data_IF_704302269064
#
_entry.id   IF_704302269064
#
_cell.length_a   1.000
_cell.length_b   1.000
_cell.length_c   1.000
_cell.angle_alpha   90.00
_cell.angle_beta   90.00
_cell.angle_gamma   90.00
#
_symmetry.space_group_name_H-M   'P 1'
#
loop_
_entity.id
_entity.type
_entity.pdbx_description
1 polymer ?
#
# COMPACT_ATOMS: atom_id res chain seq x y z
N UNK A 1 -18.58 -6.08 -8.98
CA UNK A 1 -17.77 -4.97 -8.14
C UNK A 1 -18.23 -4.74 -6.85
N UNK A 2 -19.73 -5.68 -6.45
CA UNK A 2 -19.71 -5.62 -4.61
C UNK A 2 -18.94 -6.85 -4.15
N UNK A 3 -18.56 -7.62 -4.83
CA UNK A 3 -17.28 -8.80 -4.17
C UNK A 3 -16.16 -7.80 -3.53
N UNK A 4 -15.10 -7.53 -4.31
CA UNK A 4 -14.55 -6.63 -4.20
C UNK A 4 -14.52 -6.10 -3.03
N UNK A 5 -15.21 -4.97 -3.01
CA UNK A 5 -15.49 -3.77 -2.40
C UNK A 5 -15.92 -4.72 -0.63
N UNK A 6 -16.44 -5.35 -0.87
CA UNK A 6 -16.68 -6.63 0.52
C UNK A 6 -15.47 -6.76 1.08
N UNK A 7 -14.81 -7.81 0.38
CA UNK A 7 -13.84 -8.01 0.81
C UNK A 7 -12.47 -7.39 1.54
N UNK A 8 -12.59 -6.05 0.95
CA UNK A 8 -11.08 -4.87 0.98
C UNK A 8 -12.42 -4.65 2.59
N UNK A 9 -13.72 -4.20 2.54
CA UNK A 9 -13.94 -3.65 3.95
C UNK A 9 -13.98 -4.93 5.22
N UNK A 10 -14.04 -6.36 5.11
CA UNK A 10 -14.02 -7.21 5.88
C UNK A 10 -12.30 -7.45 6.39
N UNK A 11 -11.76 -7.47 5.27
CA UNK A 11 -10.69 -8.04 5.43
C UNK A 11 -9.06 -6.15 6.09
N UNK A 12 -10.07 -5.12 6.06
CA UNK A 12 -9.10 -4.17 6.59
C UNK A 12 -7.81 -3.85 7.72
N UNK A 13 -8.49 -5.18 8.88
CA UNK A 13 -7.29 -5.11 10.00
C UNK A 13 -6.61 -5.92 9.45
N UNK A 14 -6.53 -6.64 8.75
CA UNK A 14 -5.02 -7.73 7.59
C UNK A 14 -4.74 -6.77 6.80
N UNK A 15 -5.12 -5.76 5.66
CA UNK A 15 -4.85 -5.09 5.38
C UNK A 15 -3.56 -3.73 5.74
N UNK A 16 -4.34 -3.38 6.77
CA UNK A 16 -3.55 -2.55 7.69
C UNK A 16 -2.28 -3.32 8.57
N UNK A 17 -2.50 -4.28 8.65
CA UNK A 17 -1.50 -4.93 9.23
C UNK A 17 -0.15 -5.38 8.49
N UNK A 18 -0.85 -5.38 7.31
CA UNK A 18 0.13 -5.93 5.61
C UNK A 18 0.83 -4.46 5.68
N UNK A 19 -0.02 -3.21 5.59
CA UNK A 19 0.60 -1.95 5.25
C UNK A 19 1.83 -1.78 6.53
N UNK A 20 1.75 -1.42 8.07
CA UNK A 20 2.50 -1.39 9.09
C UNK A 20 3.53 -2.51 9.03
N UNK A 21 3.44 -3.67 8.35
CA UNK A 21 3.99 -4.85 8.35
C UNK A 21 5.28 -4.77 7.48
N UNK A 22 4.50 -5.47 6.33
CA UNK A 22 5.55 -5.75 4.98
C UNK A 22 5.70 -4.81 4.70
N UNK A 23 4.93 -3.78 4.15
CA UNK A 23 4.57 -2.47 3.03
C UNK A 23 5.56 -1.29 4.06
N UNK A 24 6.27 -1.09 4.71
CA UNK A 24 7.04 -0.28 5.92
C UNK A 24 8.25 -1.17 6.07
N UNK A 25 8.00 -2.62 5.90
CA UNK A 25 9.65 -2.96 6.12
C UNK A 25 10.53 -2.79 4.49
N UNK A 26 11.44 -3.22 5.30
CA UNK A 26 12.98 -2.80 6.40
C UNK A 26 12.80 -1.74 6.81
N UNK A 27 12.67 -1.32 7.96
CA UNK A 27 11.98 -0.11 8.93
C UNK A 27 13.50 0.86 9.14
N UNK A 28 15.24 0.17 8.90
CA UNK A 28 16.14 1.27 9.27
C UNK A 28 17.09 1.12 7.72
N UNK A 29 17.42 2.21 7.29
CA UNK A 29 17.55 3.32 8.53
C UNK A 29 16.18 4.25 7.94
N UNK A 30 15.09 4.18 6.83
CA UNK A 30 13.86 4.19 7.09
C UNK A 30 12.95 3.46 6.24
N UNK A 31 11.55 3.46 6.31
CA UNK A 31 10.96 2.24 5.87
C UNK A 31 11.27 2.18 4.48
N UNK A 32 11.35 0.85 3.55
CA UNK A 32 12.05 0.62 2.35
C UNK A 32 11.05 1.80 1.70
N UNK A 33 9.67 1.30 1.17
CA UNK A 33 8.92 2.22 0.40
C UNK A 33 9.24 3.56 0.26
N UNK A 34 9.73 4.20 1.56
CA UNK A 34 10.04 5.93 1.87
C UNK A 34 11.18 6.03 1.18
N UNK A 35 12.16 5.28 1.18
CA UNK A 35 13.48 5.35 0.02
C UNK A 35 13.18 4.92 -1.36
N UNK A 36 12.60 4.31 -1.79
CA UNK A 36 11.80 4.12 -2.84
C UNK A 36 10.61 5.14 -3.70
N UNK A 37 10.19 5.45 -2.86
CA UNK A 37 9.17 7.20 -3.29
C UNK A 37 10.23 8.50 -3.34
N UNK A 38 11.68 8.46 -2.99
CA UNK A 38 12.69 9.48 -3.05
C UNK A 38 13.26 9.47 -4.12
N UNK A 39 13.85 7.81 -3.65
CA UNK A 39 14.49 7.59 -5.40
C UNK A 39 13.32 8.12 -6.49
N UNK A 40 12.32 7.65 -6.67
CA UNK A 40 11.49 7.76 -7.96
C UNK A 40 11.39 9.60 -7.94
N UNK A 41 11.20 10.17 -6.76
CA UNK A 41 11.16 11.52 -7.36
C UNK A 41 12.45 12.20 -7.99
N UNK A 42 13.84 11.93 -7.41
CA UNK A 42 14.40 11.88 -7.76
C UNK A 42 14.82 11.23 -9.68
N UNK A 43 14.49 11.01 -9.65
CA UNK A 43 14.16 10.31 -11.71
C UNK A 43 14.11 8.77 -11.77
N UNK A 44 14.01 8.42 -11.03
CA UNK A 44 14.63 6.84 -10.63
C UNK A 44 15.80 6.49 -11.17
N UNK A 45 17.03 7.06 -11.18
CA UNK A 45 18.22 6.80 -12.25
C UNK A 45 18.56 5.67 -11.63
N UNK A 46 19.02 4.48 -12.64
CA UNK A 46 19.41 3.39 -12.37
C UNK A 46 18.59 2.28 -11.89
N UNK A 47 17.26 2.62 -11.17
CA UNK A 47 16.47 1.62 -11.14
C UNK A 47 16.29 -0.12 -11.98
N UNK A 48 16.21 -0.64 -11.36
CA UNK A 48 16.25 -2.24 -12.03
C UNK A 48 14.78 -2.57 -12.62
N UNK A 49 14.41 -3.64 -12.91
CA UNK A 49 13.19 -4.17 -13.15
C UNK A 49 12.61 -4.42 -11.43
N UNK A 50 13.62 -5.45 -10.70
CA UNK A 50 13.64 -5.76 -9.33
C UNK A 50 13.16 -4.72 -8.22
N UNK A 51 14.17 -3.35 -8.72
CA UNK A 51 13.52 -2.22 -7.74
C UNK A 51 12.05 -1.94 -8.35
N UNK A 52 11.39 -2.04 -9.14
CA UNK A 52 10.14 -1.52 -9.84
C UNK A 52 9.32 -2.42 -9.06
N UNK A 53 9.76 -4.22 -8.69
CA UNK A 53 8.81 -5.05 -8.44
C UNK A 53 9.01 -4.85 -7.05
N UNK A 54 9.91 -4.87 -6.52
CA UNK A 54 10.25 -4.35 -4.66
C UNK A 54 9.15 -3.11 -4.38
N UNK A 55 9.19 -2.32 -4.83
CA UNK A 55 8.43 -0.98 -5.01
C UNK A 55 6.68 -1.23 -4.99
N UNK A 56 6.60 -2.10 -5.94
CA UNK A 56 5.42 -2.47 -6.13
C UNK A 56 4.70 -3.02 -4.76
N UNK A 57 5.51 -4.25 -4.94
CA UNK A 57 5.31 -5.26 -3.45
C UNK A 57 4.89 -4.71 -2.03
N UNK A 58 5.95 -3.57 -1.67
CA UNK A 58 5.82 -2.73 -0.37
C UNK A 58 4.55 -1.40 -0.64
N UNK A 59 4.43 -1.03 -1.79
CA UNK A 59 3.44 -0.62 -1.81
C UNK A 59 1.93 -0.54 -2.14
N UNK A 60 1.99 -2.25 -2.30
CA UNK A 60 0.54 -2.75 -2.83
C UNK A 60 -0.32 -2.75 -1.58
N UNK A 61 0.32 -3.19 -0.21
CA UNK A 61 -0.75 -3.04 0.85
C UNK A 61 -1.18 -1.68 1.03
N UNK A 62 -0.83 -0.71 0.70
CA UNK A 62 -1.20 0.85 1.11
C UNK A 62 -1.79 1.08 0.40
N UNK A 63 -1.92 0.59 -1.02
CA UNK A 63 -3.38 0.85 -1.75
C UNK A 63 -4.51 0.44 -1.75
N UNK A 64 -4.35 -1.25 -1.69
CA UNK A 64 -5.20 -1.71 -1.20
C UNK A 64 -5.70 -1.25 0.44
N UNK A 65 -5.08 -0.55 1.19
CA UNK A 65 -5.79 -0.06 2.51
C UNK A 65 -6.31 1.06 1.96
N UNK A 66 -6.24 2.33 1.16
CA UNK A 66 -6.66 3.67 0.88
C UNK A 66 -7.72 2.52 0.27
N UNK A 67 -8.27 2.31 -0.65
CA UNK A 67 -8.89 1.44 -1.27
C UNK A 67 -10.41 1.28 -0.25
N UNK A 68 -9.73 0.26 0.79
CA UNK A 68 -10.66 -0.16 1.69
C UNK A 68 -11.45 0.95 2.58
N UNK A 69 -10.19 2.24 3.17
CA UNK A 69 -11.19 3.02 3.89
C UNK A 69 -11.90 4.08 2.67
N UNK A 70 -11.52 4.26 1.32
CA UNK A 70 -12.37 5.33 0.54
C UNK A 70 -13.99 4.27 0.43
N UNK A 71 -13.75 3.03 0.56
CA UNK A 71 -15.02 2.00 0.50
C UNK A 71 -15.86 2.17 1.78
N UNK A 72 -15.25 2.10 2.58
CA UNK A 72 -15.50 2.00 4.21
C UNK A 72 -16.55 3.43 4.52
N UNK A 73 -15.80 4.32 3.96
CA UNK A 73 -16.11 5.91 4.64
C UNK A 73 -17.25 6.24 3.35
N UNK A 74 -17.23 5.45 2.06
CA UNK A 74 -18.97 5.94 1.41
C UNK A 74 -19.69 4.99 1.80
N UNK A 75 -19.36 4.16 2.61
CA UNK A 75 -20.50 3.26 3.25
C UNK A 75 -21.33 3.89 3.96
N UNK A 76 -20.53 4.53 4.92
CA UNK A 76 -21.25 5.36 6.40
C UNK A 76 -21.65 6.34 6.13
N UNK A 77 -21.62 7.06 4.93
CA UNK A 77 -22.64 8.03 4.17
C UNK A 77 -23.89 7.62 3.54
N UNK A 78 -24.02 6.33 3.48
CA UNK A 78 -25.33 6.17 3.26
C UNK A 78 -26.67 5.06 3.82
N UNK A 79 -25.68 5.63 5.26
CA UNK A 79 -27.04 4.70 6.13
C UNK A 79 -27.05 6.14 6.87
#
# INVERSE_FOLDING_TARGET
>A
MNYFKNFLIKNLGLIALLSVTLGLAPFNPEPHIWGKIKWIQGGAKGMQLIDWWDTFFHGAPFILLTLALIFKGLSLGKK
#
